data_IF_797994549729
#
_entry.id   IF_797994549729
#
_cell.length_a   1.000
_cell.length_b   1.000
_cell.length_c   1.000
_cell.angle_alpha   90.00
_cell.angle_beta   90.00
_cell.angle_gamma   90.00
#
_symmetry.space_group_name_H-M   'P 1'
#
loop_
_entity.id
_entity.type
_entity.pdbx_description
1 polymer ?
#
# COMPACT_ATOMS: atom_id res chain seq x y z
N UNK A 1 10.93 13.72 22.32
CA UNK A 1 10.64 12.76 21.57
C UNK A 1 10.27 11.46 21.38
N UNK A 2 10.98 10.48 22.58
CA UNK A 2 10.77 8.86 22.38
C UNK A 2 9.59 8.66 23.32
N UNK A 3 9.12 9.60 24.17
CA UNK A 3 7.35 9.47 24.61
C UNK A 3 6.11 9.25 23.76
N UNK A 4 6.24 10.21 22.49
CA UNK A 4 5.50 10.67 21.80
C UNK A 4 5.18 9.45 20.83
N UNK A 5 6.52 8.39 20.62
CA UNK A 5 6.61 7.29 19.74
C UNK A 5 5.47 6.10 19.78
N UNK A 6 6.15 5.85 21.55
CA UNK A 6 5.21 4.69 22.40
C UNK A 6 4.21 5.12 22.21
N UNK A 7 3.55 5.76 22.51
CA UNK A 7 1.98 6.22 22.36
C UNK A 7 1.31 6.17 21.15
N UNK A 8 2.23 6.70 20.23
CA UNK A 8 1.41 6.14 18.72
C UNK A 8 1.57 4.81 18.44
N UNK A 9 2.49 4.15 19.14
CA UNK A 9 2.86 2.56 18.81
C UNK A 9 2.00 1.60 19.53
N UNK A 10 1.19 2.40 20.64
CA UNK A 10 0.22 2.11 21.46
C UNK A 10 -0.79 1.98 21.01
N UNK A 11 -1.14 3.58 20.48
CA UNK A 11 -2.54 3.66 19.59
C UNK A 11 -2.67 3.16 18.45
N UNK A 12 -1.51 2.71 17.78
CA UNK A 12 -1.53 1.65 16.49
C UNK A 12 -1.78 0.42 17.15
N UNK A 13 -1.37 -0.44 18.17
CA UNK A 13 -1.58 -1.64 18.43
C UNK A 13 -3.02 -1.73 18.99
N UNK A 14 -3.04 -0.89 19.96
CA UNK A 14 -4.62 -0.78 20.34
C UNK A 14 -5.91 -0.47 18.82
N UNK A 15 -5.19 0.13 18.44
CA UNK A 15 -6.24 0.13 17.10
C UNK A 15 -6.80 -1.08 16.07
N UNK A 16 -5.57 -1.71 16.06
CA UNK A 16 -4.96 -2.75 15.21
C UNK A 16 -5.86 -4.10 16.02
N UNK A 17 -5.93 -4.15 17.17
CA UNK A 17 -6.76 -4.97 18.13
C UNK A 17 -8.27 -4.47 17.90
N UNK A 18 -8.64 -3.77 18.04
CA UNK A 18 -10.17 -2.92 18.46
C UNK A 18 -10.47 -3.12 16.71
N UNK A 19 -9.70 -2.88 15.77
CA UNK A 19 -10.77 -3.10 14.30
C UNK A 19 -10.61 -4.42 13.85
N UNK A 20 -9.56 -5.48 14.46
CA UNK A 20 -9.23 -7.30 14.60
C UNK A 20 -10.89 -7.67 15.13
N UNK A 21 -10.87 -7.24 16.55
CA UNK A 21 -11.84 -7.91 17.40
C UNK A 21 -13.27 -6.97 17.57
N UNK A 22 -13.67 -6.18 16.51
CA UNK A 22 -14.91 -5.63 16.68
C UNK A 22 -15.68 -6.03 15.64
N UNK A 23 -16.87 -6.34 16.34
CA UNK A 23 -18.83 -6.70 15.85
C UNK A 23 -18.98 -5.75 14.91
N UNK A 24 -17.98 -4.66 15.06
CA UNK A 24 -18.41 -3.66 13.64
C UNK A 24 -17.24 -2.70 13.23
N UNK A 25 -16.31 -3.84 12.58
CA UNK A 25 -15.03 -3.37 11.88
C UNK A 25 -15.01 -2.02 11.14
N UNK A 26 -16.13 -1.59 10.85
CA UNK A 26 -16.31 -0.81 9.47
C UNK A 26 -16.31 0.38 10.34
N UNK A 27 -16.85 0.86 11.47
CA UNK A 27 -17.53 2.22 12.29
C UNK A 27 -16.28 2.24 13.14
N UNK A 28 -16.05 1.38 13.65
CA UNK A 28 -14.79 1.39 14.83
C UNK A 28 -13.25 1.71 13.82
N UNK A 29 -13.01 1.02 12.75
CA UNK A 29 -11.57 1.45 11.55
C UNK A 29 -12.14 3.27 11.40
N UNK A 30 -13.43 3.39 11.19
CA UNK A 30 -13.47 4.88 10.12
C UNK A 30 -13.06 5.52 11.51
N UNK A 31 -13.63 5.64 12.86
CA UNK A 31 -13.50 6.23 14.10
C UNK A 31 -11.68 6.74 13.97
N UNK A 32 -11.17 5.58 14.59
CA UNK A 32 -9.95 5.23 14.76
C UNK A 32 -8.74 5.72 13.85
N UNK A 33 -9.70 5.99 12.44
CA UNK A 33 -9.02 6.26 11.14
C UNK A 33 -9.29 8.21 11.44
N UNK A 34 -10.01 8.50 11.87
CA UNK A 34 -10.36 10.44 11.79
C UNK A 34 -9.42 10.26 13.16
N UNK A 35 -9.47 9.86 14.26
CA UNK A 35 -8.88 10.40 15.17
C UNK A 35 -7.28 10.52 15.06
N UNK A 36 -6.64 8.99 14.25
CA UNK A 36 -4.83 8.93 13.85
C UNK A 36 -5.03 10.33 13.01
N UNK A 37 -5.56 10.71 11.79
CA UNK A 37 -5.75 11.62 11.36
C UNK A 37 -5.40 13.01 11.52
N UNK A 38 -6.43 13.37 12.62
CA UNK A 38 -6.25 14.58 13.31
C UNK A 38 -5.41 15.07 13.96
N UNK A 39 -4.43 13.59 14.53
CA UNK A 39 -3.66 14.02 15.48
C UNK A 39 -2.38 14.05 15.22
N UNK A 40 -2.12 12.92 13.76
CA UNK A 40 -0.64 13.50 12.64
C UNK A 40 -0.77 15.23 11.96
N UNK A 41 -2.00 15.42 11.76
CA UNK A 41 -2.61 17.25 11.43
C UNK A 41 -1.71 17.49 12.13
N UNK A 42 -2.30 17.43 13.57
CA UNK A 42 -1.80 18.57 14.94
C UNK A 42 -0.69 18.80 15.10
N UNK A 43 0.13 17.28 14.74
CA UNK A 43 2.02 17.36 14.95
C UNK A 43 2.63 18.00 13.79
N UNK A 44 1.98 18.20 12.61
CA UNK A 44 2.93 18.21 10.99
C UNK A 44 2.47 19.96 11.24
N UNK A 45 1.27 20.33 11.66
CA UNK A 45 1.51 21.51 11.89
C UNK A 45 1.95 22.75 12.95
N UNK A 46 2.66 21.45 13.83
CA UNK A 46 3.34 22.18 14.75
C UNK A 46 4.60 22.06 14.06
N UNK A 47 4.80 21.09 13.36
CA UNK A 47 6.79 21.22 13.09
C UNK A 47 6.75 21.91 11.73
N UNK A 48 5.89 23.22 11.13
CA UNK A 48 5.96 23.86 9.70
C UNK A 48 5.64 23.48 8.51
N UNK A 49 5.35 22.17 8.26
CA UNK A 49 5.44 21.28 7.23
C UNK A 49 3.90 21.57 6.89
N UNK A 50 3.92 22.49 6.17
CA UNK A 50 2.96 23.24 5.20
C UNK A 50 2.83 22.48 3.83
N UNK A 51 2.55 21.58 3.61
CA UNK A 51 1.84 21.09 1.85
C UNK A 51 1.92 19.51 2.31
N UNK A 52 2.66 18.76 3.19
CA UNK A 52 2.42 17.51 2.51
C UNK A 52 1.00 16.15 3.41
N UNK A 53 0.11 16.71 4.01
CA UNK A 53 -0.82 16.41 4.75
C UNK A 53 -1.77 15.53 4.33
N UNK A 54 -2.60 15.83 2.83
CA UNK A 54 -3.65 15.39 2.52
C UNK A 54 -2.69 14.13 1.62
N UNK A 55 -1.45 14.46 0.87
CA UNK A 55 -0.90 13.33 -0.23
C UNK A 55 -0.46 12.08 1.58
N UNK A 56 -0.80 12.32 2.48
CA UNK A 56 0.11 11.33 3.07
C UNK A 56 -1.43 10.35 4.37
N UNK A 57 -2.58 11.17 4.04
CA UNK A 57 -3.76 10.64 4.60
C UNK A 57 -4.52 9.76 4.07
N UNK A 58 -4.21 10.15 2.27
CA UNK A 58 -5.23 9.29 1.34
C UNK A 58 -4.32 7.86 1.33
N UNK A 59 -3.08 7.56 1.69
CA UNK A 59 -2.36 6.33 1.44
C UNK A 59 -3.05 5.75 2.64
N UNK A 60 -2.68 6.20 3.39
CA UNK A 60 -2.85 5.56 5.01
C UNK A 60 -4.17 4.88 5.57
N UNK A 61 -5.23 5.45 4.71
CA UNK A 61 -7.05 4.76 4.60
C UNK A 61 -6.84 3.61 4.09
N UNK A 62 -6.48 3.95 2.85
CA UNK A 62 -6.49 3.25 1.63
C UNK A 62 -5.43 1.76 2.00
N UNK A 63 -4.63 1.81 2.63
CA UNK A 63 -3.60 0.59 3.86
C UNK A 63 -4.23 -0.19 4.72
N UNK A 64 -4.94 0.41 5.56
CA UNK A 64 -6.21 -0.06 6.64
C UNK A 64 -6.92 -0.96 6.06
N UNK A 65 -7.80 -0.16 5.12
CA UNK A 65 -8.45 -1.01 4.25
C UNK A 65 -7.86 -2.11 3.49
N UNK A 66 -6.90 -1.92 2.72
CA UNK A 66 -6.00 -3.23 1.98
C UNK A 66 -5.47 -4.36 3.35
N UNK A 67 -4.88 -3.95 4.27
CA UNK A 67 -4.70 -5.12 5.37
C UNK A 67 -6.19 -5.95 5.92
N UNK A 68 -7.22 -5.32 5.87
CA UNK A 68 -8.17 -6.04 6.61
C UNK A 68 -8.67 -6.77 5.00
N UNK A 69 -8.58 -6.39 3.37
CA UNK A 69 -9.04 -7.18 2.40
C UNK A 69 -8.18 -8.78 2.95
N UNK A 70 -6.82 -8.23 2.81
CA UNK A 70 -5.46 -9.04 2.59
C UNK A 70 -5.84 -10.59 4.15
N UNK A 71 -6.25 -9.90 4.79
CA UNK A 71 -6.65 -10.60 6.47
C UNK A 71 -7.89 -11.72 6.00
N UNK A 72 -9.06 -11.21 5.16
CA UNK A 72 -10.24 -11.71 4.89
C UNK A 72 -10.06 -12.63 3.39
N UNK A 73 -8.97 -12.75 2.61
CA UNK A 73 -8.37 -13.12 1.40
C UNK A 73 -8.36 -14.70 1.58
N UNK A 74 -8.92 -15.48 0.46
CA UNK A 74 -8.92 -16.73 0.51
C UNK A 74 -7.97 -17.28 -0.56
N UNK A 75 -7.27 -16.26 -1.19
CA UNK A 75 -6.94 -15.82 -2.40
C UNK A 75 -4.88 -15.49 -2.28
N UNK A 76 -4.43 -15.70 -1.42
CA UNK A 76 -3.37 -14.92 -1.06
C UNK A 76 -3.06 -13.93 -0.97
N UNK A 77 -4.26 -12.86 -0.83
CA UNK A 77 -4.01 -11.83 0.12
C UNK A 77 -4.37 -10.90 -1.40
N UNK A 78 -4.43 -11.35 -2.28
CA UNK A 78 -4.12 -10.36 -3.74
C UNK A 78 -5.36 -8.96 -3.20
N UNK A 79 -4.95 -7.84 -3.55
CA UNK A 79 -5.41 -6.49 -3.32
C UNK A 79 -7.11 -6.27 -4.29
N UNK A 80 -7.88 -6.73 -4.15
CA UNK A 80 -9.14 -6.12 -5.14
C UNK A 80 -9.60 -4.84 -5.02
N UNK A 81 -9.69 -3.98 -5.48
CA UNK A 81 -10.91 -2.80 -5.82
C UNK A 81 -11.58 -2.79 -7.18
N UNK A 82 -12.59 -2.29 -6.96
CA UNK A 82 -13.95 -1.82 -7.97
C UNK A 82 -13.10 -1.41 -9.15
N UNK A 83 -13.07 -1.74 -10.42
CA UNK A 83 -12.36 -1.11 -11.89
C UNK A 83 -12.43 0.16 -11.86
N UNK A 84 -13.72 0.78 -11.15
CA UNK A 84 -13.64 2.61 -11.19
C UNK A 84 -12.70 2.90 -10.64
N UNK A 85 -11.97 2.27 -9.48
CA UNK A 85 -11.67 3.17 -8.61
C UNK A 85 -9.73 2.71 -9.21
N UNK A 86 -9.43 1.92 -9.66
CA UNK A 86 -8.40 1.41 -10.01
C UNK A 86 -8.28 2.51 -11.56
N UNK A 87 -9.12 2.72 -12.42
CA UNK A 87 -8.62 3.64 -13.21
C UNK A 87 -8.23 5.15 -13.01
N UNK A 88 -9.44 5.48 -11.72
CA UNK A 88 -9.18 6.39 -11.04
C UNK A 88 -7.24 6.73 -10.75
N UNK A 89 -6.85 5.72 -9.98
CA UNK A 89 -5.55 5.95 -9.25
C UNK A 89 -4.75 5.77 -10.78
N UNK A 90 -4.89 4.99 -11.99
CA UNK A 90 -4.33 5.47 -12.96
C UNK A 90 -4.56 6.31 -13.67
N UNK A 91 -5.12 7.16 -14.01
CA UNK A 91 -5.00 8.59 -14.24
C UNK A 91 -5.00 9.59 -12.99
N UNK A 92 -4.70 9.19 -12.10
CA UNK A 92 -4.19 10.13 -11.48
C UNK A 92 -2.66 10.03 -11.43
N UNK A 93 -1.92 8.98 -11.37
CA UNK A 93 -0.79 8.92 -11.38
C UNK A 93 -0.09 9.08 -13.16
N UNK A 94 -1.03 8.64 -14.09
CA UNK A 94 -0.67 9.64 -15.61
C UNK A 94 -1.29 11.55 -14.91
N UNK A 95 -1.47 11.73 -14.43
CA UNK A 95 -1.83 12.99 -14.23
C UNK A 95 -0.18 14.13 -13.94
N UNK A 96 0.13 12.94 -12.53
CA UNK A 96 1.29 13.37 -11.75
C UNK A 96 2.38 13.40 -12.81
N UNK A 97 2.33 11.97 -13.59
CA UNK A 97 3.50 11.77 -15.14
C UNK A 97 3.43 13.21 -15.76
N UNK A 98 2.24 13.38 -16.30
CA UNK A 98 2.25 14.63 -17.18
C UNK A 98 2.92 16.13 -16.32
N UNK A 99 2.60 16.29 -15.10
CA UNK A 99 2.90 17.30 -14.38
C UNK A 99 4.36 17.47 -14.14
N UNK A 100 4.81 16.52 -13.96
CA UNK A 100 6.46 16.43 -13.85
C UNK A 100 6.95 16.26 -15.07
N UNK A 101 6.43 15.71 -16.19
CA UNK A 101 6.95 16.50 -17.52
C UNK A 101 6.69 17.46 -17.92
N UNK A 102 5.60 18.38 -17.57
CA UNK A 102 5.55 19.63 -17.87
C UNK A 102 5.95 20.49 -17.11
N UNK A 103 6.85 19.96 -15.86
CA UNK A 103 7.18 21.21 -14.99
C UNK A 103 8.89 21.30 -14.43
N UNK A 104 9.23 19.42 -15.05
CA UNK A 104 10.63 18.91 -14.48
C UNK A 104 11.30 18.71 -15.76
N UNK A 105 10.71 18.08 -16.78
CA UNK A 105 11.53 17.84 -17.84
C UNK A 105 11.78 16.45 -17.71
N UNK A 106 12.43 15.50 -18.75
CA UNK A 106 12.91 14.56 -18.65
C UNK A 106 14.40 14.60 -18.64
N UNK A 107 15.44 15.23 -18.06
CA UNK A 107 16.41 15.51 -18.38
C UNK A 107 17.40 15.23 -17.31
N UNK A 108 16.66 14.99 -16.36
CA UNK A 108 17.48 14.38 -15.31
C UNK A 108 17.18 13.09 -14.25
N UNK A 109 18.19 12.03 -14.44
CA UNK A 109 18.26 10.79 -13.63
C UNK A 109 16.82 11.10 -12.48
N UNK A 110 16.56 11.91 -11.69
CA UNK A 110 15.58 11.44 -10.81
C UNK A 110 14.27 11.39 -10.91
N UNK A 111 14.03 12.68 -12.29
CA UNK A 111 12.91 13.16 -12.98
C UNK A 111 12.09 11.38 -13.95
N UNK A 112 13.21 10.76 -14.22
CA UNK A 112 13.12 9.28 -14.95
C UNK A 112 13.03 8.29 -14.13
N UNK A 113 13.10 8.40 -12.74
CA UNK A 113 12.64 6.93 -11.42
C UNK A 113 11.47 7.79 -10.99
N UNK A 114 11.60 8.77 -11.10
CA UNK A 114 9.71 9.28 -10.12
C UNK A 114 8.59 8.90 -11.52
N UNK A 115 9.05 8.71 -13.05
CA UNK A 115 8.10 8.63 -13.97
C UNK A 115 8.28 7.45 -13.88
N UNK A 116 9.01 6.16 -13.84
CA UNK A 116 9.10 5.01 -13.45
C UNK A 116 8.39 4.46 -12.42
N UNK A 117 8.39 4.86 -10.77
CA UNK A 117 7.60 4.61 -9.98
C UNK A 117 5.86 5.06 -9.84
N UNK A 118 5.68 6.23 -10.45
CA UNK A 118 4.48 6.49 -10.83
C UNK A 118 3.80 5.77 -12.33
N UNK A 119 4.67 5.11 -13.11
CA UNK A 119 4.18 4.54 -14.26
C UNK A 119 4.10 2.74 -13.49
N UNK A 120 4.27 2.60 -12.74
CA UNK A 120 4.64 1.21 -11.93
C UNK A 120 3.27 1.50 -11.09
N UNK A 121 2.74 2.47 -9.95
CA UNK A 121 1.73 2.82 -9.61
C UNK A 121 0.08 2.90 -10.26
N UNK A 122 0.45 3.15 -11.30
CA UNK A 122 -0.77 3.23 -12.41
C UNK A 122 -0.79 1.81 -13.11
N UNK A 123 0.43 0.87 -13.09
CA UNK A 123 0.04 -0.25 -13.35
C UNK A 123 -0.32 -1.25 -12.36
N UNK A 124 -0.10 -0.96 -11.00
CA UNK A 124 -0.43 -1.87 -10.06
C UNK A 124 -1.74 -1.52 -10.15
N UNK A 125 -2.41 0.24 -10.01
CA UNK A 125 -3.94 -0.13 -9.79
C UNK A 125 -4.80 -0.86 -10.64
N UNK A 126 -3.97 -0.84 -11.88
CA UNK A 126 -5.31 -0.95 -12.93
C UNK A 126 -5.15 -3.26 -12.78
N UNK A 127 -3.73 -3.64 -12.49
CA UNK A 127 -3.64 -5.11 -12.03
C UNK A 127 -4.57 -5.02 -10.92
N UNK A 128 -4.71 -4.37 -9.83
CA UNK A 128 -6.35 -4.27 -8.71
C UNK A 128 -7.26 -4.68 -8.88
N UNK A 129 -7.65 -3.65 -10.25
CA UNK A 129 -9.05 -3.77 -10.82
C UNK A 129 -9.38 -4.82 -11.78
N UNK A 130 -8.43 -5.81 -12.40
CA UNK A 130 -8.84 -6.84 -13.16
C UNK A 130 -9.85 -7.85 -12.79
N UNK A 131 -10.15 -7.66 -11.35
CA UNK A 131 -10.72 -9.18 -10.68
C UNK A 131 -12.14 -8.86 -11.01
N UNK A 132 -12.84 -7.27 -11.15
CA UNK A 132 -14.32 -6.78 -11.13
C UNK A 132 -14.34 -6.97 -12.70
N UNK A 133 -13.25 -6.75 -13.42
CA UNK A 133 -13.51 -6.82 -14.94
C UNK A 133 -13.67 -8.45 -15.28
N UNK A 134 -12.84 -9.37 -14.74
CA UNK A 134 -13.49 -10.88 -14.95
C UNK A 134 -14.60 -11.15 -14.31
N UNK A 135 -14.75 -10.67 -13.19
CA UNK A 135 -16.22 -11.10 -12.48
C UNK A 135 -17.70 -11.00 -12.91
N UNK A 136 -17.44 -10.00 -14.09
CA UNK A 136 -18.44 -9.38 -14.79
C UNK A 136 -18.93 -10.42 -15.97
N UNK A 137 -17.71 -10.66 -16.49
CA UNK A 137 -17.69 -12.16 -17.39
C UNK A 137 -18.20 -13.34 -17.12
N UNK A 138 -18.46 -13.50 -15.82
CA UNK A 138 -18.78 -14.40 -15.35
C UNK A 138 -17.90 -15.89 -15.89
N UNK A 139 -17.06 -15.97 -16.69
CA UNK A 139 -16.39 -16.81 -16.87
C UNK A 139 -14.73 -17.56 -15.97
N UNK A 140 -15.36 -18.20 -15.51
CA UNK A 140 -13.80 -18.86 -14.06
C UNK A 140 -12.74 -18.81 -15.24
N UNK A 141 -12.65 -19.55 -16.11
CA UNK A 141 -11.38 -19.19 -16.99
C UNK A 141 -10.76 -17.96 -16.72
N UNK A 142 -10.98 -17.12 -17.24
CA UNK A 142 -10.45 -15.45 -17.30
C UNK A 142 -10.29 -15.40 -15.59
N UNK A 143 -10.88 -15.56 -14.75
CA UNK A 143 -10.64 -14.84 -13.37
C UNK A 143 -9.52 -16.24 -12.84
N UNK A 144 -9.61 -17.24 -12.91
CA UNK A 144 -8.25 -18.12 -12.54
C UNK A 144 -7.07 -17.67 -13.51
N UNK A 145 -6.90 -16.92 -14.77
CA UNK A 145 -5.67 -16.45 -15.64
C UNK A 145 -5.43 -15.22 -14.89
N UNK A 146 -6.43 -14.24 -14.88
CA UNK A 146 -6.33 -13.19 -13.96
C UNK A 146 -5.47 -13.19 -12.69
N UNK A 147 -6.35 -13.73 -12.10
CA UNK A 147 -5.71 -14.23 -10.41
C UNK A 147 -4.21 -15.10 -10.27
N UNK A 148 -3.55 -15.89 -11.33
CA UNK A 148 -2.55 -16.48 -11.56
C UNK A 148 -1.24 -15.48 -12.06
N UNK A 149 -2.09 -14.39 -13.10
CA UNK A 149 -1.24 -13.43 -13.73
C UNK A 149 -0.66 -12.30 -12.63
N UNK A 150 -1.67 -11.64 -11.63
CA UNK A 150 -1.86 -10.66 -10.55
C UNK A 150 -0.64 -11.52 -9.51
N UNK A 151 -0.56 -12.83 -9.16
CA UNK A 151 0.14 -13.96 -8.01
C UNK A 151 1.67 -13.48 -8.67
N UNK A 152 2.02 -13.11 -10.13
CA UNK A 152 3.38 -12.57 -10.35
C UNK A 152 3.45 -11.13 -10.47
N UNK A 153 2.56 -10.81 -11.20
CA UNK A 153 2.96 -9.20 -11.32
C UNK A 153 2.64 -8.15 -10.26
N UNK A 154 1.79 -8.43 -9.51
CA UNK A 154 1.59 -7.60 -8.23
C UNK A 154 2.60 -7.33 -7.21
N UNK A 155 3.72 -8.53 -7.06
CA UNK A 155 4.65 -8.70 -6.61
C UNK A 155 5.76 -8.00 -6.76
N UNK A 156 5.90 -8.22 -8.41
CA UNK A 156 7.06 -7.78 -9.15
C UNK A 156 6.86 -6.15 -9.59
N UNK A 157 5.57 -5.64 -9.70
CA UNK A 157 5.52 -3.81 -9.46
C UNK A 157 5.78 -3.31 -7.95
N UNK A 158 5.23 -4.42 -7.37
CA UNK A 158 5.71 -3.46 -5.27
C UNK A 158 7.08 -3.99 -5.62
N UNK A 159 8.29 -5.06 -6.11
CA UNK A 159 9.17 -5.23 -5.85
C UNK A 159 9.87 -3.88 -6.34
N UNK A 160 9.58 -3.89 -7.43
CA UNK A 160 10.22 -2.64 -8.81
C UNK A 160 9.99 -0.91 -8.22
N UNK A 161 8.60 -0.69 -7.51
CA UNK A 161 8.86 0.05 -6.53
C UNK A 161 9.46 0.66 -5.80
N UNK A 162 9.35 -0.47 -4.92
CA UNK A 162 10.56 -0.50 -3.68
C UNK A 162 11.85 -0.81 -4.08
N UNK A 163 12.24 -1.22 -5.00
CA UNK A 163 13.73 -0.83 -5.46
C UNK A 163 13.95 0.30 -6.10
N UNK A 164 13.51 0.84 -6.75
CA UNK A 164 13.54 2.38 -7.22
C UNK A 164 13.48 3.47 -5.77
N UNK A 165 12.43 3.25 -4.61
CA UNK A 165 12.26 4.10 -3.95
C UNK A 165 13.84 3.90 -2.59
N UNK A 166 14.09 2.78 -2.72
CA UNK A 166 15.51 2.44 -1.54
C UNK A 166 16.56 3.17 -2.70
N UNK A 167 16.64 2.58 -3.73
CA UNK A 167 17.55 3.07 -4.41
C UNK A 167 17.51 5.01 -4.75
N UNK A 168 16.47 5.23 -5.27
CA UNK A 168 16.63 6.52 -5.39
C UNK A 168 17.17 7.57 -3.81
N UNK A 169 18.28 8.29 -3.91
CA UNK A 169 18.62 9.24 -3.53
C UNK A 169 19.09 10.22 -4.11
N UNK A 170 18.22 11.77 -4.13
CA UNK A 170 18.99 13.14 -4.47
C UNK A 170 18.33 13.87 -3.74
N UNK A 171 17.84 13.66 -2.39
CA UNK A 171 16.83 14.67 -1.49
C UNK A 171 18.07 15.35 -0.61
N UNK A 172 18.01 16.93 -0.26
CA UNK A 172 18.98 17.13 0.28
C UNK A 172 18.71 16.79 1.99
N UNK A 173 17.57 16.71 2.21
CA UNK A 173 16.97 16.76 3.31
C UNK A 173 16.96 15.30 3.80
N UNK A 174 17.95 14.67 5.00
CA UNK A 174 17.91 13.33 6.09
C UNK A 174 16.88 12.50 6.05
N UNK A 175 15.59 13.52 6.46
CA UNK A 175 14.12 12.82 6.89
C UNK A 175 13.56 12.18 5.31
N UNK A 176 13.78 12.93 4.07
CA UNK A 176 13.10 12.50 2.85
C UNK A 176 14.22 11.54 2.29
N UNK A 177 15.26 11.01 2.90
CA UNK A 177 16.00 10.29 2.27
C UNK A 177 15.83 9.19 3.00
N UNK A 178 15.15 8.95 4.47
CA UNK A 178 14.72 7.92 4.99
C UNK A 178 13.63 7.72 5.47
N UNK A 179 12.60 8.76 4.38
CA UNK A 179 11.00 8.28 4.22
C UNK A 179 10.97 7.45 2.89
N UNK A 180 11.93 8.00 1.86
CA UNK A 180 12.05 7.25 0.33
C UNK A 180 12.65 5.99 0.92
N UNK A 181 13.64 5.50 1.84
CA UNK A 181 14.03 4.33 1.89
C UNK A 181 13.76 3.52 2.75
N UNK A 182 12.62 3.69 3.43
CA UNK A 182 12.05 2.82 4.55
C UNK A 182 10.63 2.54 3.71
N UNK A 183 10.43 3.24 3.10
CA UNK A 183 9.22 3.05 2.25
C UNK A 183 9.06 1.93 1.15
N UNK A 184 10.59 1.98 0.76
CA UNK A 184 11.57 0.82 -0.61
C UNK A 184 10.77 -0.14 0.31
N UNK A 185 12.21 -0.52 1.18
CA UNK A 185 12.25 -1.72 2.14
C UNK A 185 10.97 -2.26 2.18
N UNK A 186 9.90 -1.49 2.54
CA UNK A 186 8.45 -1.95 3.06
C UNK A 186 7.95 -2.43 1.53
N UNK A 187 8.07 -2.20 0.44
CA UNK A 187 7.35 -2.19 -0.47
C UNK A 187 7.92 -3.66 -1.28
N UNK A 188 9.50 -3.69 -0.85
CA UNK A 188 9.99 -4.80 -1.30
C UNK A 188 9.75 -6.13 -0.59
N UNK A 189 9.63 -5.53 1.30
CA UNK A 189 9.11 -6.94 2.19
C UNK A 189 7.46 -7.49 1.68
N UNK A 190 6.87 -6.62 1.77
CA UNK A 190 5.57 -6.72 0.95
C UNK A 190 5.21 -7.56 -0.67
N UNK A 191 5.96 -7.09 -1.20
CA UNK A 191 6.40 -7.94 -2.36
C UNK A 191 6.47 -9.70 -2.02
N UNK A 192 7.53 -9.70 -1.19
CA UNK A 192 8.23 -11.07 -0.64
C UNK A 192 6.74 -11.25 -0.24
N UNK A 193 6.33 -10.92 1.06
CA UNK A 193 5.38 -11.85 1.61
C UNK A 193 4.43 -12.16 0.92
N UNK A 194 3.72 -11.05 -0.06
CA UNK A 194 2.42 -11.23 -1.40
C UNK A 194 3.27 -12.72 -2.05
N UNK A 195 4.07 -12.88 -2.32
CA UNK A 195 4.51 -13.81 -3.20
C UNK A 195 4.65 -15.13 -1.87
N UNK A 196 5.10 -15.12 -1.15
CA UNK A 196 4.92 -16.55 -0.61
C UNK A 196 3.45 -16.63 0.39
N UNK A 197 2.50 -15.51 0.67
CA UNK A 197 1.34 -15.87 0.68
C UNK A 197 0.58 -16.31 -0.23
N UNK A 198 1.09 -15.88 -1.82
CA UNK A 198 0.46 -16.67 -2.81
C UNK A 198 0.57 -18.09 -3.17
N UNK A 199 1.93 -18.22 -3.03
CA UNK A 199 2.79 -19.94 -2.96
C UNK A 199 1.97 -20.59 -1.81
N UNK A 200 1.81 -20.16 -0.80
CA UNK A 200 0.88 -21.04 0.13
C UNK A 200 -0.60 -21.01 0.26
N UNK A 201 -1.13 -20.18 -0.30
CA UNK A 201 -2.41 -21.06 -0.97
C UNK A 201 -2.63 -21.88 -1.54
N UNK A 202 -1.57 -21.45 -2.59
CA UNK A 202 -1.88 -22.55 -3.92
C UNK A 202 -1.44 -24.12 -3.28
N UNK A 203 -0.70 -24.23 -2.31
CA UNK A 203 -0.55 -25.54 -1.34
C UNK A 203 -1.07 -26.14 -0.41
N UNK A 204 -1.82 -25.14 0.53
CA UNK A 204 -2.64 -25.05 1.78
C UNK A 204 -3.64 -24.84 2.03
N UNK A 205 -4.66 -25.09 2.33
CA UNK A 205 -6.04 -24.42 2.56
C UNK A 205 -5.70 -23.26 3.11
N UNK A 206 -6.98 -22.43 3.12
CA UNK A 206 -6.59 -21.11 3.47
C UNK A 206 -7.06 -20.76 4.77
N UNK A 207 -7.39 -21.85 6.19
CA UNK A 207 -7.60 -21.54 6.64
C UNK A 207 -6.25 -22.61 7.59
N UNK A 208 -4.78 -23.06 7.09
CA UNK A 208 -4.25 -23.66 7.64
C UNK A 208 -3.28 -22.53 8.13
N UNK A 209 -2.45 -23.08 9.25
CA UNK A 209 -1.57 -21.95 9.90
C UNK A 209 -0.40 -21.22 9.34
N UNK A 210 0.25 -21.74 8.21
CA UNK A 210 0.94 -20.94 7.24
C UNK A 210 0.47 -19.80 6.28
N UNK A 211 -1.18 -20.23 5.66
CA UNK A 211 -1.82 -19.37 5.30
C UNK A 211 -2.00 -17.90 6.41
N UNK A 212 -2.82 -18.64 7.55
CA UNK A 212 -3.01 -16.91 8.24
C UNK A 212 -1.86 -16.70 8.96
N UNK A 213 -0.85 -17.14 8.97
CA UNK A 213 0.44 -16.01 9.79
C UNK A 213 0.72 -15.40 7.98
N UNK A 214 0.90 -15.87 7.50
CA UNK A 214 1.20 -14.83 6.32
C UNK A 214 0.31 -14.07 5.73
N UNK A 215 -1.11 -13.88 5.81
CA UNK A 215 -2.13 -12.79 5.75
C UNK A 215 -1.82 -11.77 6.78
N UNK A 216 -1.61 -12.33 8.11
CA UNK A 216 -1.22 -11.69 9.01
C UNK A 216 0.26 -10.90 8.91
N UNK A 217 1.17 -11.40 8.55
CA UNK A 217 2.37 -10.95 8.34
C UNK A 217 2.16 -9.47 6.72
N UNK A 218 1.51 -10.36 5.88
CA UNK A 218 1.20 -9.38 4.57
C UNK A 218 0.24 -8.21 5.06
N UNK A 219 -0.93 -7.96 6.21
CA UNK A 219 -1.72 -7.21 6.74
C UNK A 219 -0.84 -6.05 7.48
N UNK A 220 0.31 -6.46 8.02
CA UNK A 220 0.88 -5.84 9.01
C UNK A 220 1.90 -5.05 8.02
N UNK A 221 2.65 -5.60 6.81
CA UNK A 221 3.32 -4.64 6.09
C UNK A 221 2.51 -3.88 5.58
N UNK A 222 1.43 -3.66 5.26
CA UNK A 222 0.61 -3.09 4.87
C UNK A 222 0.47 -1.50 5.80
N UNK A 223 0.27 -1.88 7.22
CA UNK A 223 -0.12 -1.32 8.39
C UNK A 223 1.38 -0.71 9.13
N UNK A 224 2.21 -1.17 8.54
CA UNK A 224 3.72 -0.54 9.09
C UNK A 224 3.54 0.67 8.73
N UNK A 225 3.85 1.69 9.76
CA UNK A 225 4.33 3.61 9.28
C UNK A 225 5.74 3.32 9.58
N UNK A 226 6.83 3.49 9.07
CA UNK A 226 8.01 4.07 9.30
C UNK A 226 8.20 4.45 10.24
N UNK A 227 8.94 4.10 11.74
CA UNK A 227 9.46 4.66 12.75
C UNK A 227 10.53 5.58 12.47
N UNK A 228 11.15 6.71 12.44
CA UNK A 228 12.31 7.54 12.18
C UNK A 228 13.45 7.28 13.22
#
# INVERSE_FOLDING_TARGET
MLLAYWELLLACCTIFIVVVFSSRPRLVGGVLFAGCAILVHLILLQQKVVGSFGGHFLPGTLIVRVGRVVLQSEEGGLVHIPFAFAVVGATGFGLIIVGELVTAGISHFYNWVHLMMYSVGAALSLSMGMEDVTARTKSRVAAVRVRNLRAVCDPLLLAASGALQWTHVHDQLPMAVMMHTTLGKLLVTLAAVQLLSSLAHERSPANGGACTILRILHASCWVHVPTP
#
